data_IF_618240419474
#
_entry.id   IF_618240419474
#
_cell.length_a   1.000
_cell.length_b   1.000
_cell.length_c   1.000
_cell.angle_alpha   90.00
_cell.angle_beta   90.00
_cell.angle_gamma   90.00
#
_symmetry.space_group_name_H-M   'P 1'
#
loop_
_entity.id
_entity.type
_entity.pdbx_description
1 polymer ?
#
# COMPACT_ATOMS: atom_id res chain seq x y z
N UNK A 1 24.39 -53.96 -55.71
CA UNK A 1 24.10 -53.58 -54.53
C UNK A 1 22.95 -53.89 -54.02
N UNK A 2 22.27 -55.05 -53.19
CA UNK A 2 20.63 -54.64 -52.97
C UNK A 2 20.61 -53.99 -51.20
N UNK A 3 20.02 -53.11 -51.26
CA UNK A 3 19.66 -52.17 -50.44
C UNK A 3 18.67 -53.18 -49.28
N UNK A 4 18.54 -53.56 -48.18
CA UNK A 4 17.45 -54.05 -47.85
C UNK A 4 16.97 -53.06 -47.29
N UNK A 5 15.34 -52.75 -47.86
CA UNK A 5 14.44 -51.79 -47.77
C UNK A 5 14.08 -51.81 -46.22
N UNK A 6 13.79 -53.04 -45.65
CA UNK A 6 12.46 -53.10 -44.55
C UNK A 6 13.06 -52.47 -42.94
N UNK A 7 14.71 -52.10 -43.29
CA UNK A 7 15.07 -52.19 -41.96
C UNK A 7 15.30 -50.66 -41.38
N UNK A 8 15.24 -49.40 -42.79
CA UNK A 8 14.90 -47.88 -43.03
C UNK A 8 13.38 -47.32 -42.48
N UNK A 9 12.71 -48.07 -42.43
CA UNK A 9 11.37 -47.71 -42.33
C UNK A 9 11.21 -47.64 -40.88
N UNK A 10 11.55 -49.05 -40.17
CA UNK A 10 11.46 -49.03 -38.75
C UNK A 10 12.53 -48.06 -37.79
N UNK A 11 13.57 -47.53 -38.30
CA UNK A 11 14.11 -46.65 -38.34
C UNK A 11 13.53 -45.19 -38.11
N UNK A 12 12.97 -44.77 -39.17
CA UNK A 12 12.00 -43.92 -38.88
C UNK A 12 11.05 -43.81 -37.88
N UNK A 13 10.52 -44.97 -37.41
CA UNK A 13 9.24 -44.99 -36.61
C UNK A 13 9.38 -44.86 -35.34
N UNK A 14 10.59 -45.40 -34.97
CA UNK A 14 11.31 -44.75 -33.43
C UNK A 14 11.59 -43.59 -33.43
N UNK A 15 13.00 -43.17 -34.19
CA UNK A 15 12.45 -41.59 -34.40
C UNK A 15 11.78 -40.80 -33.81
N UNK A 16 10.20 -40.86 -34.39
CA UNK A 16 9.13 -39.91 -34.60
C UNK A 16 8.53 -40.23 -33.14
N UNK A 17 8.34 -41.33 -32.42
CA UNK A 17 8.03 -41.29 -31.40
C UNK A 17 8.52 -40.62 -30.10
N UNK A 18 10.19 -41.11 -30.02
CA UNK A 18 11.01 -40.00 -28.97
C UNK A 18 10.79 -38.63 -29.34
N UNK A 19 10.41 -37.77 -30.68
CA UNK A 19 10.36 -36.22 -30.50
C UNK A 19 8.38 -36.07 -29.66
N UNK A 20 7.99 -37.34 -29.71
CA UNK A 20 6.48 -36.92 -29.16
C UNK A 20 6.63 -37.27 -27.49
N UNK A 21 7.34 -37.38 -26.66
CA UNK A 21 7.50 -37.60 -25.25
C UNK A 21 8.55 -35.99 -24.92
N UNK A 22 8.99 -35.33 -26.01
CA UNK A 22 9.57 -34.50 -25.37
C UNK A 22 8.36 -33.22 -25.16
N UNK A 23 7.14 -33.55 -25.21
CA UNK A 23 6.13 -32.33 -24.51
C UNK A 23 6.31 -31.79 -23.40
N UNK A 24 6.71 -30.93 -23.64
CA UNK A 24 7.54 -29.73 -22.06
C UNK A 24 6.73 -30.34 -20.81
N UNK A 25 7.77 -30.89 -19.90
CA UNK A 25 7.29 -30.35 -18.43
C UNK A 25 7.26 -29.18 -18.18
N UNK A 26 5.52 -28.64 -18.22
CA UNK A 26 5.67 -27.49 -17.32
C UNK A 26 6.06 -27.14 -16.33
N UNK A 27 7.73 -26.88 -15.78
CA UNK A 27 7.78 -26.94 -14.48
C UNK A 27 6.74 -25.92 -14.10
N UNK A 28 5.38 -26.34 -13.49
CA UNK A 28 4.47 -25.20 -12.84
C UNK A 28 4.99 -25.13 -10.99
N UNK A 29 5.90 -25.46 -11.09
CA UNK A 29 7.08 -25.67 -9.79
C UNK A 29 7.65 -24.26 -9.84
N UNK A 30 6.98 -22.57 -10.27
CA UNK A 30 7.15 -21.30 -9.44
C UNK A 30 6.86 -21.69 -8.39
N UNK A 31 7.52 -21.27 -7.16
CA UNK A 31 8.03 -21.29 -6.17
C UNK A 31 7.15 -19.64 -5.78
N UNK A 32 5.60 -19.73 -5.96
CA UNK A 32 5.10 -18.49 -5.74
C UNK A 32 5.23 -17.62 -4.78
N UNK A 33 6.60 -16.73 -4.91
CA UNK A 33 7.12 -15.80 -4.16
C UNK A 33 5.36 -15.10 -3.25
N UNK A 34 6.19 -14.45 -1.75
CA UNK A 34 5.12 -14.13 -0.68
C UNK A 34 5.24 -12.47 -0.90
N UNK A 35 3.93 -12.14 -0.87
CA UNK A 35 3.83 -10.51 -0.71
C UNK A 35 3.12 -10.12 0.90
N UNK A 36 3.82 -8.78 1.49
CA UNK A 36 2.89 -8.87 2.70
C UNK A 36 2.30 -7.62 2.53
N UNK A 37 0.82 -7.48 2.94
CA UNK A 37 -0.28 -6.49 3.04
C UNK A 37 -0.80 -6.74 4.10
N UNK A 38 -1.13 -5.06 4.52
CA UNK A 38 -1.89 -4.27 5.48
C UNK A 38 -2.71 -3.60 5.57
N UNK A 39 -3.79 -3.48 6.39
CA UNK A 39 -4.98 -2.71 5.96
C UNK A 39 -5.42 -1.74 6.91
N UNK A 40 -5.81 -0.51 6.52
CA UNK A 40 -6.07 0.83 7.33
C UNK A 40 -7.44 1.32 6.77
N UNK A 41 -8.02 1.85 8.72
CA UNK A 41 -9.34 2.31 8.50
C UNK A 41 -9.24 3.72 8.30
N UNK A 42 -9.46 4.39 7.68
CA UNK A 42 -9.75 6.04 8.08
C UNK A 42 -10.57 6.59 7.63
N UNK A 43 -11.66 5.83 7.85
CA UNK A 43 -13.11 6.05 7.66
C UNK A 43 -14.17 6.06 9.03
N UNK A 44 -14.30 7.46 10.17
CA UNK A 44 -14.84 7.39 11.13
C UNK A 44 -15.80 6.63 11.66
N UNK A 45 -17.11 6.05 10.27
CA UNK A 45 -18.25 6.29 10.69
C UNK A 45 -18.71 4.54 11.35
N UNK A 46 -17.63 3.58 10.40
CA UNK A 46 -18.17 2.26 11.41
C UNK A 46 -16.96 1.86 10.52
N UNK A 47 -16.40 0.70 11.53
CA UNK A 47 -14.95 -0.36 11.19
C UNK A 47 -15.34 -1.20 10.18
N UNK A 48 -14.30 -1.63 9.50
CA UNK A 48 -14.23 -2.31 8.33
C UNK A 48 -13.29 -4.17 8.40
N UNK A 49 -13.75 -4.81 7.98
CA UNK A 49 -13.45 -5.93 7.76
C UNK A 49 -13.09 -6.19 5.70
N UNK A 50 -11.82 -6.56 6.09
CA UNK A 50 -11.28 -6.72 4.80
C UNK A 50 -11.51 -7.83 4.00
N UNK A 51 -11.41 -8.41 2.96
CA UNK A 51 -11.02 -9.75 2.19
C UNK A 51 -10.62 -9.46 0.99
N UNK A 52 -10.11 -10.73 0.46
CA UNK A 52 -9.13 -11.10 -0.63
C UNK A 52 -9.93 -12.14 -1.26
N UNK A 53 -10.34 -11.96 -2.52
CA UNK A 53 -11.49 -13.07 -3.43
C UNK A 53 -12.22 -13.49 -2.71
N UNK A 54 -13.02 -12.34 -1.72
CA UNK A 54 -14.60 -12.75 -0.99
C UNK A 54 -13.78 -13.40 0.10
N UNK A 55 -12.68 -14.16 0.79
CA UNK A 55 -12.01 -14.37 1.94
C UNK A 55 -11.58 -13.37 2.47
N UNK A 56 -12.33 -13.09 4.06
CA UNK A 56 -11.85 -12.55 5.66
C UNK A 56 -10.59 -12.27 5.77
N UNK A 57 -9.60 -11.24 5.39
CA UNK A 57 -8.09 -11.19 6.11
C UNK A 57 -8.34 -10.84 7.25
N UNK A 58 -9.14 -9.67 7.64
CA UNK A 58 -9.00 -8.69 8.97
C UNK A 58 -11.18 -8.62 8.88
N UNK A 59 -10.89 -8.43 10.46
CA UNK A 59 -12.10 -7.81 11.01
C UNK A 59 -12.30 -6.79 11.59
N UNK A 60 -12.99 -5.87 12.11
CA UNK A 60 -13.34 -5.08 12.88
C UNK A 60 -12.46 -3.98 13.52
N UNK A 61 -11.55 -3.27 12.04
CA UNK A 61 -10.37 -2.41 12.08
C UNK A 61 -11.52 -0.81 12.40
N UNK A 62 -11.46 -0.31 13.29
CA UNK A 62 -11.74 1.11 13.60
C UNK A 62 -10.88 1.97 13.32
N UNK A 63 -11.77 3.00 13.16
CA UNK A 63 -11.04 4.23 12.81
C UNK A 63 -9.87 4.57 13.09
N UNK A 64 -8.70 5.32 12.06
CA UNK A 64 -7.63 5.21 12.72
C UNK A 64 -6.55 4.17 13.32
N UNK A 65 -7.12 2.92 13.06
CA UNK A 65 -6.28 1.39 13.32
C UNK A 65 -5.90 0.83 12.09
N UNK A 66 -4.82 0.06 12.46
CA UNK A 66 -3.93 -1.23 10.95
C UNK A 66 -3.82 -1.95 11.36
N UNK A 67 -4.40 -3.29 10.97
CA UNK A 67 -3.62 -4.26 10.99
C UNK A 67 -2.18 -4.52 10.66
N UNK A 68 -1.45 -5.43 11.38
CA UNK A 68 -0.15 -5.83 11.43
C UNK A 68 -0.04 -6.42 9.59
N UNK A 69 1.13 -6.94 9.00
CA UNK A 69 1.44 -7.10 7.90
C UNK A 69 0.88 -8.55 7.78
N UNK A 70 0.44 -9.53 7.29
CA UNK A 70 -0.12 -10.91 6.99
C UNK A 70 1.14 -11.02 5.38
N UNK A 71 1.11 -12.29 5.37
CA UNK A 71 2.22 -12.71 4.22
C UNK A 71 0.59 -13.49 3.33
N UNK A 72 0.70 -13.22 2.25
CA UNK A 72 -0.12 -13.60 1.07
C UNK A 72 0.72 -14.12 0.02
N UNK A 73 -0.20 -14.86 -1.12
CA UNK A 73 0.81 -15.32 -2.09
C UNK A 73 0.89 -13.92 -3.32
N UNK A 74 2.04 -13.56 -3.87
CA UNK A 74 2.77 -13.03 -4.51
C UNK A 74 2.47 -13.26 -6.24
N UNK A 75 2.73 -12.23 -7.15
CA UNK A 75 2.51 -12.32 -7.98
C UNK A 75 0.93 -12.52 -8.54
N UNK A 76 0.22 -12.16 -7.72
CA UNK A 76 -1.24 -12.27 -7.73
C UNK A 76 -2.32 -11.58 -7.81
N UNK A 77 -3.57 -11.46 -9.03
CA UNK A 77 -4.14 -10.07 -8.69
C UNK A 77 -5.05 -10.81 -7.94
N UNK A 78 -5.47 -10.09 -6.84
CA UNK A 78 -6.86 -10.26 -5.90
C UNK A 78 -8.13 -8.97 -6.23
N UNK A 79 -9.11 -9.66 -5.93
CA UNK A 79 -10.07 -8.49 -5.60
C UNK A 79 -9.96 -7.74 -4.29
N UNK A 80 -9.94 -7.18 -4.23
CA UNK A 80 -9.44 -6.43 -2.33
C UNK A 80 -11.11 -5.86 -2.20
N UNK A 81 -11.29 -5.96 -0.88
CA UNK A 81 -13.09 -5.30 -0.69
C UNK A 81 -12.71 -5.18 0.87
N UNK A 82 -13.51 -3.66 1.33
CA UNK A 82 -13.55 -3.42 2.13
C UNK A 82 -15.20 -3.39 2.78
N UNK A 83 -15.89 -3.75 3.46
CA UNK A 83 -17.57 -4.08 4.04
C UNK A 83 -17.57 -3.71 5.62
N UNK A 84 -18.42 -3.12 5.66
CA UNK A 84 -18.77 -2.35 7.18
C UNK A 84 -18.92 -3.59 8.10
N UNK A 85 -18.16 -3.82 9.27
CA UNK A 85 -18.19 -4.88 10.34
C UNK A 85 -19.17 -5.75 10.51
N UNK A 86 -19.66 -6.37 10.42
CA UNK A 86 -20.72 -7.56 10.29
C UNK A 86 -21.93 -7.21 9.76
N UNK A 87 -21.63 -6.62 8.13
CA UNK A 87 -22.84 -6.65 7.52
C UNK A 87 -22.18 -6.93 5.94
N UNK A 88 -23.08 -7.87 5.19
CA UNK A 88 -22.55 -8.14 3.64
C UNK A 88 -22.15 -7.25 2.58
N UNK A 89 -22.57 -5.48 3.02
CA UNK A 89 -22.36 -4.40 1.79
C UNK A 89 -20.88 -4.39 1.62
N UNK A 90 -20.63 -4.35 0.47
CA UNK A 90 -19.47 -4.09 0.05
C UNK A 90 -19.02 -2.46 0.02
N UNK A 91 -18.29 -1.84 0.96
CA UNK A 91 -17.96 0.00 0.73
C UNK A 91 -17.65 -0.21 -0.28
N UNK A 92 -16.16 -0.72 -0.64
CA UNK A 92 -15.65 -0.46 -1.86
C UNK A 92 -14.98 -1.78 -2.31
N UNK A 93 -14.67 -1.69 -3.48
CA UNK A 93 -13.80 -2.79 -4.08
C UNK A 93 -12.45 -2.03 -5.07
N UNK A 94 -11.00 -3.05 -5.52
CA UNK A 94 -10.30 -2.94 -6.36
C UNK A 94 -9.45 -4.21 -6.74
N UNK A 95 -8.91 -4.48 -7.99
CA UNK A 95 -8.55 -5.10 -8.47
C UNK A 95 -6.87 -5.07 -8.56
N UNK A 96 -6.08 -5.46 -7.99
CA UNK A 96 -4.71 -5.64 -7.27
C UNK A 96 -3.71 -6.73 -7.40
N UNK A 97 -2.58 -6.71 -8.29
CA UNK A 97 -1.70 -7.31 -8.64
C UNK A 97 -0.89 -7.37 -7.27
N UNK A 98 -0.50 -7.92 -6.68
CA UNK A 98 0.57 -8.03 -5.71
C UNK A 98 1.76 -8.12 -6.03
N UNK A 99 2.53 -7.78 -6.03
CA UNK A 99 4.37 -8.60 -6.99
C UNK A 99 4.97 -9.25 -5.72
N UNK A 100 6.13 -10.05 -6.24
CA UNK A 100 6.60 -11.08 -5.19
C UNK A 100 7.46 -9.96 -4.35
N UNK A 101 7.71 -10.12 -3.19
CA UNK A 101 8.91 -9.41 -2.35
C UNK A 101 8.49 -8.19 -1.76
N UNK A 102 7.33 -8.01 -2.13
CA UNK A 102 7.49 -6.31 -2.18
C UNK A 102 5.92 -6.30 -0.81
N UNK A 103 5.65 -4.89 0.46
CA UNK A 103 5.14 -5.17 0.79
C UNK A 103 4.00 -4.07 0.60
N UNK A 104 2.79 -4.13 1.15
CA UNK A 104 1.68 -2.87 0.52
C UNK A 104 1.04 -2.62 1.68
N UNK A 105 -0.33 -1.27 1.77
CA UNK A 105 -0.36 -0.92 3.06
C UNK A 105 -2.15 -0.31 1.85
N UNK A 106 -3.38 -1.27 2.35
CA UNK A 106 -4.25 -0.72 2.00
C UNK A 106 -5.23 -0.02 2.64
N UNK A 107 -5.11 1.15 1.80
CA UNK A 107 -6.68 2.23 2.95
C UNK A 107 -7.47 2.14 2.37
N UNK A 108 -8.85 2.29 3.26
CA UNK A 108 -10.02 2.44 3.11
C UNK A 108 -10.03 4.31 3.40
N UNK A 109 -10.61 4.91 2.86
CA UNK A 109 -10.26 6.80 2.83
C UNK A 109 -11.38 7.22 1.97
N UNK A 110 -11.89 8.32 2.93
CA UNK A 110 -13.17 9.22 2.32
C UNK A 110 -12.41 9.65 1.38
N UNK A 111 -13.43 10.16 0.13
CA UNK A 111 -12.75 11.02 -1.48
C UNK A 111 -14.09 12.14 -0.88
N UNK A 112 -15.06 11.85 -0.70
CA UNK A 112 -16.21 13.01 -0.21
C UNK A 112 -17.11 12.69 1.05
N UNK A 113 -18.10 13.12 1.12
CA UNK A 113 -18.55 13.57 2.36
C UNK A 113 -19.73 11.67 2.77
N UNK A 114 -19.88 11.85 0.98
CA UNK A 114 -20.90 10.13 1.22
C UNK A 114 -19.78 9.40 0.14
N UNK A 115 -18.64 9.82 -0.59
CA UNK A 115 -17.74 8.34 -0.99
C UNK A 115 -16.20 7.52 0.05
N UNK A 116 -16.11 6.69 -0.47
CA UNK A 116 -14.95 6.30 0.20
C UNK A 116 -14.01 5.47 -1.07
N UNK A 117 -12.90 5.27 -0.66
CA UNK A 117 -12.40 4.45 -1.62
C UNK A 117 -10.98 3.36 -1.20
N UNK A 118 -11.03 2.88 -1.56
CA UNK A 118 -9.51 1.39 -1.33
C UNK A 118 -8.29 2.14 -2.24
N UNK A 119 -6.96 2.62 -0.96
CA UNK A 119 -6.10 3.04 -2.29
C UNK A 119 -5.13 1.77 -1.67
N UNK A 120 -4.27 1.32 -2.78
CA UNK A 120 -2.85 0.71 -2.51
C UNK A 120 -2.08 1.63 -2.71
N UNK A 121 -1.34 1.15 -2.17
CA UNK A 121 0.30 1.89 -1.64
C UNK A 121 1.41 0.82 -2.01
N UNK A 122 2.56 0.54 -1.90
CA UNK A 122 3.43 -0.10 -1.95
C UNK A 122 4.45 0.80 -0.76
N UNK A 123 4.94 -0.21 0.13
CA UNK A 123 6.04 0.06 1.18
C UNK A 123 7.02 -0.32 0.65
N UNK A 124 8.22 0.95 0.49
CA UNK A 124 9.40 0.68 0.66
C UNK A 124 10.30 0.42 1.94
N UNK A 125 10.16 -0.81 2.63
CA UNK A 125 10.33 -1.26 3.71
C UNK A 125 12.12 -1.07 4.52
N UNK A 126 13.19 -1.12 3.08
CA UNK A 126 14.23 -0.81 2.99
C UNK A 126 15.12 0.17 3.85
N UNK A 127 16.05 -0.84 5.49
CA UNK A 127 16.54 0.58 6.12
C UNK A 127 17.48 1.15 5.68
N UNK A 128 17.07 2.46 5.65
CA UNK A 128 18.24 3.56 5.61
C UNK A 128 19.03 3.54 7.25
N UNK A 129 20.00 2.71 7.30
CA UNK A 129 20.87 2.96 8.78
C UNK A 129 21.35 3.84 9.02
N UNK A 130 21.37 5.38 7.86
CA UNK A 130 21.92 6.64 8.24
C UNK A 130 20.92 7.39 8.26
N UNK A 131 19.67 7.63 7.85
CA UNK A 131 19.08 8.49 7.95
C UNK A 131 17.55 7.78 8.22
N UNK A 132 16.42 8.85 8.55
CA UNK A 132 14.94 8.75 8.87
C UNK A 132 14.45 8.63 7.09
N UNK A 133 13.38 8.01 7.02
CA UNK A 133 12.75 8.65 5.86
C UNK A 133 11.10 8.37 6.65
N UNK A 134 10.76 9.49 5.70
CA UNK A 134 8.79 9.82 5.71
C UNK A 134 8.48 10.24 4.82
N UNK A 135 7.01 9.53 4.64
CA UNK A 135 5.86 9.25 3.46
C UNK A 135 4.53 8.95 3.98
N UNK A 136 4.50 11.02 3.39
CA UNK A 136 3.06 11.65 3.65
C UNK A 136 1.99 11.40 3.15
N UNK A 137 0.82 10.78 4.02
CA UNK A 137 -0.72 10.08 2.96
C UNK A 137 -1.40 11.56 3.52
N UNK A 138 -2.26 12.22 2.64
CA UNK A 138 -3.09 12.80 3.11
C UNK A 138 -4.40 12.17 2.63
N UNK A 139 -5.52 12.07 3.38
CA UNK A 139 -6.73 11.28 3.86
C UNK A 139 -7.62 12.44 4.46
N UNK A 140 -7.27 13.32 4.29
CA UNK A 140 -8.56 14.85 4.90
C UNK A 140 -9.21 15.31 3.82
N UNK A 141 -10.31 14.75 3.25
CA UNK A 141 -11.51 15.17 2.37
C UNK A 141 -12.07 16.23 3.36
N UNK A 142 -12.15 16.58 4.66
CA UNK A 142 -12.92 17.90 4.89
C UNK A 142 -12.00 19.21 4.60
N UNK A 143 -10.61 18.93 4.69
CA UNK A 143 -9.91 20.20 5.14
C UNK A 143 -10.03 21.31 4.12
N UNK A 144 -11.22 21.31 2.70
CA UNK A 144 -11.19 21.99 2.15
C UNK A 144 -9.78 22.55 0.87
N UNK A 145 -8.79 22.06 1.34
CA UNK A 145 -7.47 22.75 0.40
C UNK A 145 -6.66 21.66 0.17
N UNK A 146 -5.35 22.05 0.11
CA UNK A 146 -4.01 21.10 -0.14
C UNK A 146 -3.28 21.11 0.66
N UNK A 147 -2.58 20.27 1.45
CA UNK A 147 -1.81 20.72 2.70
C UNK A 147 -0.19 20.82 2.15
N UNK A 148 0.15 22.40 2.41
CA UNK A 148 1.69 22.43 2.69
C UNK A 148 2.56 21.36 3.52
N UNK A 149 3.26 21.06 2.87
CA UNK A 149 4.30 20.33 4.09
C UNK A 149 5.46 20.69 3.96
N UNK A 150 6.31 20.65 5.27
CA UNK A 150 7.95 21.42 5.62
C UNK A 150 8.54 21.36 6.30
N UNK A 151 9.72 20.86 6.34
CA UNK A 151 10.70 20.98 7.51
C UNK A 151 11.32 22.92 7.98
N UNK A 152 11.86 22.66 9.28
CA UNK A 152 12.03 24.32 9.55
C UNK A 152 13.09 24.87 8.27
N UNK A 153 13.91 24.39 8.13
CA UNK A 153 15.36 24.57 6.87
C UNK A 153 14.34 24.86 5.76
N UNK A 154 12.77 24.37 5.43
CA UNK A 154 12.86 24.16 4.18
C UNK A 154 13.41 23.66 2.97
N UNK A 155 14.28 22.60 3.57
CA UNK A 155 15.12 22.00 2.27
C UNK A 155 14.10 20.74 1.84
N UNK A 156 12.52 20.75 2.25
CA UNK A 156 11.69 20.11 1.19
C UNK A 156 10.38 21.14 1.33
N UNK A 157 9.78 20.66 1.16
CA UNK A 157 8.28 21.62 0.35
C UNK A 157 7.51 20.41 -0.74
N UNK A 158 6.41 20.04 -0.03
CA UNK A 158 5.48 19.03 -0.89
C UNK A 158 3.93 20.03 -0.76
N UNK A 159 3.00 19.60 -1.39
CA UNK A 159 1.42 20.10 -1.18
C UNK A 159 0.35 18.94 -2.08
N UNK A 160 0.07 18.38 -0.37
CA UNK A 160 -0.32 17.20 -1.16
C UNK A 160 -2.01 17.66 -1.15
N UNK A 161 -3.00 16.94 -1.78
CA UNK A 161 -4.53 17.10 -2.34
C UNK A 161 -5.22 15.80 -1.25
N UNK A 162 -6.47 15.80 -1.38
CA UNK A 162 -6.99 14.45 -0.99
C UNK A 162 -6.55 13.42 -1.26
N UNK A 163 -6.64 12.21 -1.04
CA UNK A 163 -5.51 10.68 -1.15
C UNK A 163 -4.05 11.02 -2.31
N UNK A 164 -3.18 12.29 -2.31
CA UNK A 164 -2.07 12.24 -2.58
C UNK A 164 -1.30 11.78 -1.82
N UNK A 165 0.02 11.35 -1.80
CA UNK A 165 0.97 10.96 -1.41
C UNK A 165 2.58 11.39 -1.88
N UNK A 166 3.30 11.91 -0.87
CA UNK A 166 4.82 12.82 -1.14
C UNK A 166 5.83 12.16 -1.77
N UNK A 167 5.68 10.91 -1.71
CA UNK A 167 6.84 9.75 -2.23
C UNK A 167 7.60 9.81 -0.77
N UNK A 168 8.81 8.94 -0.42
CA UNK A 168 9.45 8.98 0.32
C UNK A 168 10.73 10.35 0.28
N UNK A 169 10.92 10.86 1.75
CA UNK A 169 11.38 11.96 2.14
C UNK A 169 12.82 11.46 2.72
N UNK A 170 13.55 11.79 2.40
CA UNK A 170 14.99 11.34 3.62
C UNK A 170 15.32 12.52 4.27
N UNK A 171 15.42 12.71 5.31
CA UNK A 171 15.70 13.38 6.73
C UNK A 171 16.93 12.75 7.25
N UNK A 172 18.06 13.82 7.70
CA UNK A 172 19.27 13.69 8.58
C UNK A 172 18.51 13.29 10.31
N UNK A 173 19.88 11.98 10.33
CA UNK A 173 19.07 11.78 11.97
C UNK A 173 19.42 12.62 12.92
N UNK A 174 18.79 12.95 13.97
CA UNK A 174 19.14 13.64 15.45
C UNK A 174 18.77 14.88 15.39
N UNK A 175 18.30 15.62 14.37
CA UNK A 175 17.73 16.88 13.94
C UNK A 175 16.56 16.39 14.56
N UNK A 176 16.27 17.17 15.62
CA UNK A 176 14.89 17.87 15.88
C UNK A 176 13.74 18.48 14.88
N UNK A 177 13.38 17.60 13.92
CA UNK A 177 12.95 18.29 12.43
C UNK A 177 11.79 18.45 12.34
N UNK A 178 11.36 19.53 12.98
CA UNK A 178 9.76 20.25 13.48
C UNK A 178 9.52 19.67 11.74
N UNK A 179 8.43 19.30 11.55
CA UNK A 179 7.59 19.03 10.35
C UNK A 179 6.36 20.23 10.50
N UNK A 180 6.24 20.98 9.92
CA UNK A 180 5.32 21.85 9.36
C UNK A 180 4.23 21.85 8.63
N UNK A 181 2.86 21.06 9.15
CA UNK A 181 1.90 21.49 7.96
C UNK A 181 0.98 22.94 7.76
N UNK A 182 0.47 22.63 6.80
CA UNK A 182 -0.90 24.51 6.51
C UNK A 182 -1.18 23.86 5.40
N UNK A 183 -2.48 24.43 5.38
CA UNK A 183 -3.50 24.67 4.44
C UNK A 183 -3.16 25.40 3.79
N UNK A 184 -2.83 25.12 2.16
CA UNK A 184 -2.08 25.96 1.41
C UNK A 184 -2.47 27.07 0.86
N UNK A 185 -3.91 27.68 1.09
CA UNK A 185 -4.69 28.82 0.83
C UNK A 185 -4.83 29.44 2.33
N UNK A 186 -4.02 28.94 3.55
CA UNK A 186 -4.62 29.45 4.59
C UNK A 186 -3.33 31.02 4.71
N UNK A 187 -3.32 31.70 5.55
CA UNK A 187 -2.38 32.57 5.72
C UNK A 187 -2.08 32.89 7.06
N UNK A 188 -2.67 31.84 7.94
CA UNK A 188 -2.67 31.85 9.62
C UNK A 188 -2.92 30.69 10.39
N UNK A 189 -2.78 29.20 10.13
CA UNK A 189 -2.97 28.11 10.19
C UNK A 189 -1.72 27.37 10.34
N UNK A 190 -0.16 27.48 11.32
CA UNK A 190 0.89 26.26 11.03
C UNK A 190 0.86 25.80 12.35
N UNK A 191 0.18 24.43 12.21
CA UNK A 191 0.41 23.04 12.57
C UNK A 191 1.51 22.05 12.36
N UNK A 192 1.92 21.99 13.28
CA UNK A 192 3.49 20.96 13.20
C UNK A 192 2.93 19.83 14.07
N UNK A 193 3.77 18.52 13.27
CA UNK A 193 3.45 17.06 13.78
C UNK A 193 4.40 17.18 15.40
N UNK A 194 3.67 16.80 16.20
CA UNK A 194 3.88 16.55 17.79
C UNK A 194 5.02 15.82 17.87
N UNK A 195 5.56 15.06 17.18
CA UNK A 195 6.52 13.73 17.33
C UNK A 195 7.89 14.78 16.06
N UNK A 196 8.82 14.71 17.45
CA UNK A 196 9.90 15.53 16.63
C UNK A 196 11.47 14.78 16.92
N UNK A 197 11.61 13.30 17.03
CA UNK A 197 12.24 12.17 17.04
C UNK A 197 12.12 11.61 15.99
N UNK A 198 13.02 11.34 14.54
CA UNK A 198 12.89 10.50 13.67
C UNK A 198 14.31 10.02 13.83
N UNK A 199 14.25 8.47 14.24
CA UNK A 199 15.42 7.68 14.55
C UNK A 199 16.20 6.84 12.50
N UNK A 200 17.45 6.90 13.11
CA UNK A 200 17.94 6.47 11.82
C UNK A 200 17.17 5.19 11.93
N UNK A 201 17.24 4.32 10.57
CA UNK A 201 17.21 2.90 10.16
C UNK A 201 15.60 2.96 10.42
N UNK A 202 14.60 4.01 10.53
CA UNK A 202 13.10 3.80 10.56
C UNK A 202 12.37 4.95 9.36
N UNK A 203 11.31 4.17 8.84
CA UNK A 203 10.81 4.65 8.05
C UNK A 203 8.97 4.94 8.60
N UNK A 204 8.67 6.40 8.68
CA UNK A 204 7.16 6.33 9.08
C UNK A 204 6.28 7.42 8.03
N UNK A 205 5.00 6.50 8.21
CA UNK A 205 4.05 7.04 7.62
C UNK A 205 3.19 8.19 8.28
N UNK A 206 3.09 9.44 7.82
CA UNK A 206 2.51 10.51 8.40
C UNK A 206 1.16 10.41 7.97
N UNK A 207 -0.31 10.09 8.51
CA UNK A 207 -1.55 10.46 7.86
C UNK A 207 -1.46 11.56 7.65
N UNK A 208 -2.19 12.62 6.95
CA UNK A 208 -2.61 13.84 7.47
C UNK A 208 -4.26 13.97 7.10
N UNK A 209 -5.10 13.95 8.16
CA UNK A 209 -6.51 13.81 7.90
C UNK A 209 -7.14 15.65 8.29
N UNK A 210 -8.31 15.47 7.95
CA UNK A 210 -9.33 16.58 8.75
C UNK A 210 -9.95 16.27 9.95
N UNK A 211 -10.38 16.88 10.67
CA UNK A 211 -11.31 16.79 11.90
C UNK A 211 -12.70 16.84 11.15
N UNK A 212 -13.37 15.80 11.02
CA UNK A 212 -14.75 15.71 10.72
C UNK A 212 -16.05 15.61 11.60
N UNK A 213 -15.60 16.44 12.60
CA UNK A 213 -16.97 16.49 13.48
C UNK A 213 -16.61 17.56 14.19
N UNK A 214 -17.84 18.59 15.00
CA UNK A 214 -17.87 19.30 15.89
C UNK A 214 -17.23 20.82 15.36
N UNK A 215 -16.60 21.59 16.34
CA UNK A 215 -16.19 22.94 15.97
C UNK A 215 -15.02 23.01 15.57
N UNK A 216 -14.22 22.28 15.40
CA UNK A 216 -13.27 21.77 15.05
C UNK A 216 -12.91 21.27 13.67
N UNK A 217 -14.04 20.68 13.12
CA UNK A 217 -14.06 20.67 12.01
C UNK A 217 -13.41 21.28 10.30
N UNK A 218 -12.56 20.25 9.55
CA UNK A 218 -11.76 21.26 9.08
C UNK A 218 -10.83 21.34 9.09
N UNK A 219 -9.86 21.24 10.67
CA UNK A 219 -8.86 21.40 11.42
C UNK A 219 -7.59 20.53 10.61
N UNK A 220 -6.14 20.49 10.66
CA UNK A 220 -5.31 19.85 10.66
C UNK A 220 -5.87 18.19 11.98
N UNK A 221 -5.27 17.41 11.32
CA UNK A 221 -5.01 15.74 12.30
C UNK A 221 -4.07 15.63 11.85
N UNK A 222 -3.05 15.36 12.45
CA UNK A 222 -2.00 13.65 12.21
C UNK A 222 -1.95 12.33 12.82
N UNK A 223 -1.68 11.51 12.02
CA UNK A 223 -1.42 9.94 12.70
C UNK A 223 -0.20 9.68 12.21
N UNK A 224 1.14 9.72 13.10
CA UNK A 224 2.11 8.90 12.72
C UNK A 224 2.18 7.21 13.30
N UNK A 225 2.62 6.25 11.72
CA UNK A 225 2.90 5.22 12.13
C UNK A 225 4.54 4.65 11.49
N UNK A 226 4.85 3.74 12.43
CA UNK A 226 6.48 3.25 12.90
C UNK A 226 6.00 2.48 11.77
N UNK A 227 7.12 2.34 10.57
CA UNK A 227 6.70 1.10 9.45
C UNK A 227 7.94 -0.17 9.93
N UNK A 228 8.97 0.13 10.76
CA UNK A 228 9.62 -0.86 11.05
C UNK A 228 10.69 -0.36 12.22
#
# INVERSE_FOLDING_TARGET
MKINFPALLTISFVLLIICLVTSCIKNENLIKGDTKIRFFNTVGELSQDFYLDGKRVSTGIGYGSNTEYTVFEGDKTYNVLSKNTGTKITSDSISQTFSIGKNYSVFYAKTSATDSVLKVYEDDLTPDTSKSRLFFINVGYTLGSRVSIRNETSSFTKTLGNGETSGYIVLPTGKNSKIYLNLADSTSVIDTISYTNFYKGKTYTILIDGVNKGASKGKLKERLIVNN
#
